data_IF_128877163011
#
_entry.id   IF_128877163011
#
_cell.length_a   1.000
_cell.length_b   1.000
_cell.length_c   1.000
_cell.angle_alpha   90.00
_cell.angle_beta   90.00
_cell.angle_gamma   90.00
#
_symmetry.space_group_name_H-M   'P 1'
#
loop_
_entity.id
_entity.type
_entity.pdbx_description
1 polymer ?
#
# COMPACT_ATOMS: atom_id res chain seq x y z
N UNK A 1 -14.89 -17.47 3.16
CA UNK A 1 -14.46 -17.20 4.68
C UNK A 1 -12.86 -17.11 4.62
N UNK A 2 -12.38 -15.40 4.55
CA UNK A 2 -11.11 -15.37 4.68
C UNK A 2 -10.67 -15.51 6.24
N UNK A 3 -10.63 -16.93 6.62
CA UNK A 3 -9.47 -16.99 7.68
C UNK A 3 -8.65 -16.00 8.25
N UNK A 4 -8.27 -14.84 9.14
CA UNK A 4 -7.58 -14.36 9.29
C UNK A 4 -6.07 -15.11 10.12
N UNK A 5 -5.35 -15.10 9.57
CA UNK A 5 -4.25 -16.19 10.27
C UNK A 5 -3.80 -15.32 11.93
N UNK A 6 -3.29 -16.48 12.49
CA UNK A 6 -3.00 -15.98 13.96
C UNK A 6 -1.38 -16.47 14.03
N UNK A 7 -0.46 -16.20 15.35
CA UNK A 7 0.31 -16.42 15.88
C UNK A 7 -0.21 -17.28 16.58
N UNK A 8 1.00 -18.76 16.77
CA UNK A 8 0.77 -20.07 17.22
C UNK A 8 1.94 -19.96 18.23
N UNK A 9 1.43 -20.07 19.67
CA UNK A 9 3.01 -20.77 20.67
C UNK A 9 3.05 -22.22 20.44
N UNK A 10 2.24 -22.84 19.38
CA UNK A 10 2.64 -24.34 19.15
C UNK A 10 4.36 -24.43 18.82
N UNK A 11 4.84 -25.52 19.67
CA UNK A 11 5.64 -26.05 19.66
C UNK A 11 6.79 -26.56 18.16
N UNK A 12 5.24 -27.40 17.05
CA UNK A 12 5.86 -28.14 15.79
C UNK A 12 5.73 -26.58 14.71
N UNK A 13 6.71 -26.94 14.47
CA UNK A 13 6.90 -25.93 13.06
C UNK A 13 6.58 -26.88 11.65
N UNK A 14 6.02 -25.93 10.90
CA UNK A 14 5.60 -26.51 9.36
C UNK A 14 7.10 -27.43 8.74
N UNK A 15 7.06 -28.44 8.47
CA UNK A 15 8.46 -28.78 7.61
C UNK A 15 8.22 -28.26 6.09
N UNK A 16 8.96 -27.42 6.11
CA UNK A 16 8.57 -26.36 4.72
C UNK A 16 9.80 -25.42 4.31
N UNK A 17 9.89 -25.07 3.29
CA UNK A 17 10.86 -23.97 2.94
C UNK A 17 9.79 -22.50 3.17
N UNK A 18 9.56 -21.89 4.50
CA UNK A 18 8.74 -21.61 4.40
C UNK A 18 9.33 -20.08 3.98
N UNK A 19 10.59 -19.33 4.29
CA UNK A 19 11.28 -18.24 4.46
C UNK A 19 11.88 -18.41 3.03
N UNK A 20 12.44 -19.22 1.94
CA UNK A 20 13.21 -19.10 1.08
C UNK A 20 11.14 -18.92 -0.01
N UNK A 21 9.99 -18.95 0.36
CA UNK A 21 9.04 -19.34 -0.10
C UNK A 21 8.99 -17.71 -0.29
N UNK A 22 8.95 -17.22 0.57
CA UNK A 22 8.17 -15.86 1.20
C UNK A 22 9.12 -14.88 0.53
N UNK A 23 10.44 -15.38 0.60
CA UNK A 23 11.67 -14.59 0.31
C UNK A 23 11.59 -14.22 -1.56
N UNK A 24 10.88 -15.42 -1.92
CA UNK A 24 10.93 -15.85 -3.43
C UNK A 24 9.67 -14.62 -3.94
N UNK A 25 8.55 -14.75 -3.29
CA UNK A 25 7.74 -13.61 -3.16
C UNK A 25 8.19 -12.38 -3.12
N UNK A 26 8.88 -12.15 -2.42
CA UNK A 26 8.87 -10.73 -1.64
C UNK A 26 9.82 -10.05 -2.88
N UNK A 27 10.39 -10.89 -3.58
CA UNK A 27 11.18 -10.26 -5.19
C UNK A 27 10.44 -10.17 -6.29
N UNK A 28 9.28 -10.64 -6.03
CA UNK A 28 7.80 -10.30 -7.26
C UNK A 28 6.93 -9.33 -6.34
N UNK A 29 6.91 -9.16 -5.34
CA UNK A 29 6.10 -7.80 -4.96
C UNK A 29 6.93 -6.64 -5.34
N UNK A 30 8.25 -6.50 -4.95
CA UNK A 30 8.99 -5.56 -5.61
C UNK A 30 9.49 -5.44 -6.65
N UNK A 31 9.13 -6.20 -7.45
CA UNK A 31 9.75 -5.88 -8.83
C UNK A 31 8.26 -5.61 -9.56
N UNK A 32 7.45 -6.18 -9.75
CA UNK A 32 6.23 -6.54 -10.79
C UNK A 32 5.12 -7.10 -10.30
N UNK A 33 4.99 -7.09 -8.92
CA UNK A 33 3.04 -7.70 -8.78
C UNK A 33 3.18 -7.13 -7.76
N UNK A 34 2.38 -5.99 -7.44
CA UNK A 34 1.82 -4.60 -6.65
C UNK A 34 0.62 -5.56 -6.37
N UNK A 35 0.24 -6.24 -7.19
CA UNK A 35 -1.42 -6.81 -6.19
C UNK A 35 -1.20 -8.02 -5.20
N UNK A 36 -0.09 -8.40 -5.23
CA UNK A 36 0.64 -9.72 -3.89
C UNK A 36 1.14 -8.66 -2.62
N UNK A 37 0.96 -7.66 -3.00
CA UNK A 37 2.17 -7.03 -1.46
C UNK A 37 1.62 -7.39 0.04
N UNK A 38 0.36 -6.67 0.10
CA UNK A 38 -0.46 -7.00 1.00
C UNK A 38 -0.08 -8.55 1.85
N UNK A 39 -0.81 -9.83 0.72
CA UNK A 39 -0.92 -11.10 1.12
C UNK A 39 0.64 -11.39 1.27
N UNK A 40 1.71 -11.30 0.78
CA UNK A 40 2.86 -11.28 1.20
C UNK A 40 3.74 -10.67 3.00
N UNK A 41 2.80 -9.11 2.61
CA UNK A 41 3.48 -8.75 3.92
C UNK A 41 2.72 -9.27 5.22
N UNK A 42 1.75 -9.76 4.86
CA UNK A 42 1.00 -10.95 5.63
C UNK A 42 1.38 -11.77 6.27
N UNK A 43 1.56 -12.51 5.17
CA UNK A 43 2.52 -13.84 5.41
C UNK A 43 4.18 -13.95 5.82
N UNK A 44 4.72 -13.04 5.83
CA UNK A 44 6.47 -12.73 6.40
C UNK A 44 5.84 -12.86 7.83
N UNK A 45 4.69 -12.23 8.45
CA UNK A 45 5.24 -11.83 9.82
C UNK A 45 5.22 -13.34 10.82
N UNK A 46 4.92 -14.31 10.06
CA UNK A 46 5.20 -15.90 11.02
C UNK A 46 6.21 -16.63 10.56
N UNK A 47 7.53 -15.76 9.81
CA UNK A 47 9.15 -16.46 9.39
C UNK A 47 9.46 -17.25 10.48
N UNK A 48 9.32 -16.50 11.61
CA UNK A 48 9.75 -17.43 13.16
C UNK A 48 9.21 -18.46 13.19
N UNK A 49 8.19 -18.83 13.93
CA UNK A 49 6.97 -19.48 14.05
C UNK A 49 6.12 -20.21 12.64
N UNK A 50 6.27 -20.78 11.54
CA UNK A 50 5.59 -21.00 11.05
C UNK A 50 4.46 -22.20 10.81
N UNK A 51 3.32 -22.08 10.35
CA UNK A 51 2.71 -23.26 11.04
C UNK A 51 1.93 -23.84 9.87
N UNK A 52 0.79 -24.94 9.72
CA UNK A 52 0.43 -25.24 8.25
C UNK A 52 -0.67 -24.40 8.29
N UNK A 53 -1.30 -23.65 8.54
CA UNK A 53 -2.38 -22.40 8.00
C UNK A 53 -1.47 -21.20 7.24
N UNK A 54 -0.45 -21.09 7.52
CA UNK A 54 0.94 -20.05 6.98
C UNK A 54 1.11 -20.69 5.74
N UNK A 55 1.44 -21.84 5.91
CA UNK A 55 1.99 -22.43 4.53
C UNK A 55 0.77 -22.87 3.61
N UNK A 56 -0.25 -22.96 4.09
CA UNK A 56 -1.81 -23.15 2.81
C UNK A 56 -1.57 -21.64 2.52
N UNK A 57 -1.30 -20.34 3.33
CA UNK A 57 -1.63 -19.20 2.67
C UNK A 57 -0.66 -19.02 1.94
N UNK A 58 0.51 -19.34 2.17
CA UNK A 58 1.86 -19.05 1.01
C UNK A 58 1.70 -19.95 -0.17
N UNK A 59 1.60 -21.42 -0.43
CA UNK A 59 0.93 -21.99 -1.38
C UNK A 59 -0.66 -20.99 -2.08
N UNK A 60 -1.39 -20.58 -1.53
CA UNK A 60 -2.47 -19.94 -2.51
C UNK A 60 -2.28 -18.73 -2.94
N UNK A 61 -0.99 -18.29 -2.47
CA UNK A 61 -0.13 -17.22 -3.30
C UNK A 61 0.54 -17.29 -5.02
N UNK A 62 1.40 -18.77 -4.00
CA UNK A 62 2.31 -19.13 -5.69
C UNK A 62 0.71 -19.64 -6.64
N UNK A 63 -0.16 -20.29 -6.03
CA UNK A 63 -1.64 -20.73 -7.13
C UNK A 63 -2.14 -19.60 -7.89
N UNK A 64 -1.87 -18.39 -7.30
CA UNK A 64 -2.50 -17.37 -7.63
C UNK A 64 -1.34 -16.73 -8.50
N UNK A 65 -0.41 -16.59 -8.55
CA UNK A 65 0.64 -16.13 -9.27
C UNK A 65 0.82 -17.53 -10.80
N UNK A 66 0.42 -18.65 -10.37
CA UNK A 66 0.28 -19.59 -11.60
C UNK A 66 -0.95 -19.45 -12.47
N UNK A 67 -2.03 -18.90 -11.75
CA UNK A 67 -2.86 -18.80 -12.86
C UNK A 67 -3.19 -17.51 -13.65
N UNK A 68 -1.73 -16.08 -13.11
CA UNK A 68 -1.43 -15.20 -13.59
C UNK A 68 -0.26 -15.24 -14.16
N UNK A 69 0.37 -16.05 -14.57
CA UNK A 69 1.61 -16.08 -14.95
C UNK A 69 1.90 -14.96 -16.30
N UNK A 70 1.28 -15.01 -16.99
CA UNK A 70 0.84 -13.44 -18.29
C UNK A 70 0.57 -12.41 -17.45
N UNK A 71 0.54 -11.97 -16.28
CA UNK A 71 -0.18 -11.01 -16.12
C UNK A 71 1.55 -9.88 -15.81
N UNK A 72 1.02 -8.41 -16.43
CA UNK A 72 2.57 -7.65 -16.30
C UNK A 72 1.76 -6.33 -15.50
N UNK A 73 2.89 -5.20 -15.46
CA UNK A 73 2.38 -3.91 -15.25
C UNK A 73 2.33 -3.27 -16.78
N UNK A 74 1.02 -2.96 -17.07
CA UNK A 74 0.97 -2.30 -18.25
C UNK A 74 0.63 -0.82 -18.01
N UNK A 75 1.61 0.02 -18.62
CA UNK A 75 1.54 1.46 -19.11
C UNK A 75 0.89 1.70 -20.46
N UNK A 76 0.16 2.84 -20.64
CA UNK A 76 -0.84 2.82 -21.51
C UNK A 76 -0.29 4.51 -21.87
N UNK A 77 0.07 4.88 -23.28
CA UNK A 77 0.66 6.46 -23.63
C UNK A 77 -0.68 6.73 -23.30
N UNK A 78 -0.26 8.17 -22.97
CA UNK A 78 -0.68 9.41 -22.99
C UNK A 78 -0.51 10.63 -23.10
N UNK A 79 -1.23 11.83 -23.91
CA UNK A 79 -0.73 12.97 -24.16
C UNK A 79 -0.23 13.91 -22.39
N UNK A 80 -0.75 13.73 -21.73
CA UNK A 80 -0.66 14.17 -20.16
C UNK A 80 0.01 13.36 -19.27
N UNK A 81 0.99 13.52 -18.58
CA UNK A 81 1.22 13.25 -17.53
C UNK A 81 0.24 12.90 -16.42
N UNK A 82 -0.42 11.56 -16.03
CA UNK A 82 -1.55 11.37 -14.99
C UNK A 82 -0.68 10.93 -13.69
N UNK A 83 0.00 11.55 -13.11
CA UNK A 83 0.70 11.07 -11.67
C UNK A 83 0.26 11.45 -10.67
N UNK A 84 -0.81 10.00 -10.13
CA UNK A 84 -1.51 10.29 -8.55
C UNK A 84 -1.06 9.07 -7.64
N UNK A 85 -1.14 9.93 -6.27
CA UNK A 85 -0.98 8.63 -5.35
C UNK A 85 -2.53 8.45 -4.89
N UNK A 86 -2.19 6.93 -3.76
CA UNK A 86 -3.56 6.88 -3.33
C UNK A 86 -2.73 6.19 -1.71
N UNK A 87 -3.53 6.69 -0.47
CA UNK A 87 -2.98 6.44 0.55
C UNK A 87 -4.45 5.32 1.23
N UNK A 88 -3.66 4.50 2.07
CA UNK A 88 -5.51 3.53 2.91
C UNK A 88 -4.55 2.92 4.26
N UNK A 89 -5.29 2.99 5.29
CA UNK A 89 -4.88 1.96 6.40
C UNK A 89 -6.07 1.12 6.87
N UNK A 90 -5.30 0.07 6.95
CA UNK A 90 -6.43 -1.23 7.42
C UNK A 90 -6.20 -0.98 9.33
N UNK A 91 -7.11 -0.50 9.59
CA UNK A 91 -7.46 -0.17 11.18
C UNK A 91 -7.21 -1.34 11.66
N UNK A 92 -6.29 -1.29 12.97
CA UNK A 92 -6.34 -3.06 13.82
C UNK A 92 -6.36 -4.00 13.02
N UNK A 93 -6.33 -4.15 11.77
CA UNK A 93 -6.35 -5.42 11.04
C UNK A 93 -5.43 -6.53 11.37
N UNK A 94 -4.21 -6.35 12.26
CA UNK A 94 -3.89 -7.80 12.67
C UNK A 94 -4.09 -8.04 14.09
N UNK A 95 -4.95 -9.35 14.01
CA UNK A 95 -4.99 -9.47 15.35
C UNK A 95 -4.09 -10.05 16.49
N UNK A 96 -2.77 -10.47 16.23
CA UNK A 96 -2.33 -10.51 17.35
C UNK A 96 -1.72 -9.43 17.89
N UNK A 97 -1.14 -8.57 17.34
CA UNK A 97 -1.01 -7.05 18.26
C UNK A 97 -1.75 -6.27 17.90
N UNK A 98 -2.99 -6.03 16.97
CA UNK A 98 -3.68 -5.13 17.16
C UNK A 98 -3.42 -3.59 16.42
N UNK A 99 -1.88 -3.84 15.86
CA UNK A 99 -1.40 -2.93 14.27
C UNK A 99 -2.24 -2.39 13.26
N UNK A 100 -2.26 -1.57 12.59
CA UNK A 100 -2.68 -1.34 11.64
C UNK A 100 -1.74 -1.81 10.35
N UNK A 101 -2.20 -1.99 9.08
CA UNK A 101 -1.47 -1.78 7.94
C UNK A 101 -1.64 -0.58 7.34
N UNK A 102 -0.76 0.21 7.08
CA UNK A 102 -0.14 1.36 5.81
C UNK A 102 -0.19 0.80 4.26
N UNK A 103 -0.98 1.25 3.45
CA UNK A 103 -0.52 0.79 2.40
C UNK A 103 -0.42 2.17 1.04
N UNK A 104 -0.12 2.34 0.35
CA UNK A 104 -0.18 3.44 -0.39
C UNK A 104 0.27 2.56 -2.33
N UNK A 105 -0.50 3.13 -2.93
CA UNK A 105 -0.01 3.11 -4.62
C UNK A 105 0.53 4.76 -5.25
N UNK A 106 1.36 4.88 -5.69
CA UNK A 106 1.24 5.60 -6.89
C UNK A 106 1.71 5.07 -8.76
N UNK A 107 0.45 5.57 -9.32
CA UNK A 107 0.03 5.93 -10.57
C UNK A 107 0.58 6.88 -11.60
N UNK A 108 1.31 6.05 -12.60
CA UNK A 108 1.67 6.90 -14.08
C UNK A 108 1.04 6.35 -14.94
N UNK A 109 0.76 7.03 -16.33
CA UNK A 109 0.80 6.31 -17.05
C UNK A 109 -0.37 4.86 -17.23
N UNK A 110 -1.56 5.41 -16.14
CA UNK A 110 -2.36 3.90 -16.15
C UNK A 110 -1.82 2.70 -15.12
N UNK A 111 -0.71 2.88 -14.63
CA UNK A 111 -0.06 1.73 -14.10
C UNK A 111 1.00 2.09 -12.98
N UNK A 112 1.26 1.49 -12.14
CA UNK A 112 1.90 1.50 -10.56
C UNK A 112 3.28 2.24 -10.77
N UNK A 113 3.87 2.90 -10.52
CA UNK A 113 5.57 3.17 -10.52
C UNK A 113 6.02 2.78 -9.20
N UNK A 114 5.41 2.83 -8.05
CA UNK A 114 5.83 2.78 -6.87
C UNK A 114 4.27 2.11 -5.55
N UNK A 115 4.49 1.45 -4.75
CA UNK A 115 3.40 1.03 -4.10
C UNK A 115 4.24 0.42 -2.60
N UNK A 116 3.56 0.18 -1.68
CA UNK A 116 3.93 0.00 -0.33
C UNK A 116 2.65 -0.77 0.38
N UNK A 117 3.15 -2.29 1.26
CA UNK A 117 2.50 -2.28 2.56
C UNK A 117 2.60 -3.32 3.50
N UNK A 118 2.88 -2.20 4.31
CA UNK A 118 3.65 -2.06 5.64
C UNK A 118 2.75 -1.70 6.61
N UNK A 119 3.22 -2.77 7.76
CA UNK A 119 2.49 -3.21 9.25
C UNK A 119 2.84 -1.57 10.09
N UNK A 120 2.13 -0.94 10.55
CA UNK A 120 2.55 -0.02 11.56
C UNK A 120 3.12 -0.37 13.11
N UNK A 121 4.36 0.67 13.10
CA UNK A 121 5.04 0.03 14.39
C UNK A 121 4.44 -0.06 15.93
N UNK A 122 3.21 0.96 15.49
CA UNK A 122 2.52 1.26 17.02
C UNK A 122 1.01 0.94 16.59
N UNK A 123 0.11 0.84 17.91
CA UNK A 123 -1.17 0.55 17.39
C UNK A 123 -1.77 2.03 17.28
N UNK A 124 -2.79 2.11 16.53
CA UNK A 124 -3.40 3.81 16.51
C UNK A 124 -4.79 3.64 17.05
N UNK A 125 -4.92 4.39 17.70
CA UNK A 125 -6.60 4.81 18.76
C UNK A 125 -6.97 4.97 18.03
N UNK A 126 -7.13 5.03 16.75
CA UNK A 126 -8.51 5.77 15.59
C UNK A 126 -8.12 5.34 14.23
N UNK A 127 -9.28 5.14 13.46
CA UNK A 127 -9.19 4.71 11.74
C UNK A 127 -8.23 6.11 11.53
N UNK A 128 -8.68 7.01 11.62
CA UNK A 128 -7.94 8.43 11.57
C UNK A 128 -6.38 8.56 11.35
N UNK A 129 -6.17 7.99 12.58
CA UNK A 129 -4.69 8.45 12.85
C UNK A 129 -3.93 7.16 12.23
N UNK A 130 -4.18 5.88 11.84
CA UNK A 130 -3.91 4.99 10.74
C UNK A 130 -3.63 5.54 9.74
N UNK A 131 -4.80 6.01 9.05
CA UNK A 131 -4.66 6.85 8.03
C UNK A 131 -3.92 7.72 7.88
N UNK A 132 -3.54 8.63 9.18
CA UNK A 132 -2.59 9.47 9.08
C UNK A 132 -1.40 8.92 9.05
N UNK A 133 -1.16 8.31 9.80
CA UNK A 133 0.30 7.25 9.64
C UNK A 133 0.43 6.98 8.39
N UNK A 134 -0.26 6.61 7.51
CA UNK A 134 -0.11 5.85 6.15
C UNK A 134 -0.10 7.14 5.46
N UNK A 135 -1.22 7.86 5.33
CA UNK A 135 -0.35 9.45 4.36
C UNK A 135 0.42 10.03 4.92
N UNK A 136 0.91 9.95 5.64
CA UNK A 136 2.46 10.43 6.23
C UNK A 136 3.91 9.57 5.25
N UNK A 137 3.55 7.99 5.54
CA UNK A 137 4.20 7.36 4.37
C UNK A 137 3.96 7.67 3.06
N UNK A 138 2.71 7.82 2.39
CA UNK A 138 2.87 7.91 0.84
C UNK A 138 3.36 9.32 0.87
N UNK A 139 3.12 10.78 1.89
CA UNK A 139 3.74 11.73 1.24
C UNK A 139 5.81 11.78 1.21
N UNK A 140 6.18 10.89 2.22
CA UNK A 140 7.41 11.20 1.74
C UNK A 140 7.90 9.76 0.70
N UNK A 141 7.30 9.26 0.11
CA UNK A 141 7.50 7.88 -1.24
C UNK A 141 7.10 8.95 -2.56
N UNK A 142 5.90 10.02 -2.08
CA UNK A 142 5.43 10.79 -3.37
C UNK A 142 6.35 11.86 -3.56
N UNK A 143 6.54 12.32 -2.55
CA UNK A 143 7.40 13.69 -2.46
C UNK A 143 9.09 13.41 -3.45
N UNK A 144 9.91 12.10 -3.51
CA UNK A 144 10.93 11.40 -4.07
C UNK A 144 10.53 11.01 -5.47
N UNK A 145 9.51 10.54 -5.89
CA UNK A 145 9.48 10.08 -6.94
C UNK A 145 8.65 11.20 -7.75
N UNK A 146 7.97 12.04 -7.37
CA UNK A 146 7.41 13.84 -7.89
C UNK A 146 8.67 14.56 -8.07
N UNK A 147 9.33 14.52 -7.39
CA UNK A 147 10.69 15.32 -7.79
C UNK A 147 11.54 15.08 -8.50
N UNK A 148 11.62 13.70 -8.94
CA UNK A 148 12.70 12.90 -9.99
C UNK A 148 11.50 12.78 -11.52
N UNK A 149 10.42 12.97 -11.06
CA UNK A 149 9.52 12.77 -12.31
C UNK A 149 9.65 14.29 -12.92
N UNK A 150 9.79 15.88 -11.94
CA UNK A 150 9.65 17.13 -12.49
C UNK A 150 10.76 17.27 -12.61
N UNK A 151 12.30 16.74 -12.48
CA UNK A 151 13.53 16.97 -13.28
C UNK A 151 13.73 16.22 -14.34
N UNK A 152 12.71 15.02 -14.49
CA UNK A 152 12.68 14.36 -15.85
C UNK A 152 12.17 15.16 -17.36
N UNK A 153 10.32 15.36 -17.27
CA UNK A 153 10.35 16.24 -17.88
C UNK A 153 10.34 17.60 -18.08
N UNK A 154 11.07 18.47 -17.05
CA UNK A 154 11.33 19.61 -17.35
C UNK A 154 12.67 19.18 -18.20
N UNK A 155 13.24 18.54 -18.26
CA UNK A 155 14.61 18.24 -19.33
C UNK A 155 13.68 17.72 -20.22
N UNK A 156 12.66 17.57 -20.71
CA UNK A 156 11.73 17.71 -21.94
C UNK A 156 11.01 19.02 -22.26
N UNK A 157 11.26 20.20 -21.97
CA UNK A 157 10.86 21.15 -21.39
C UNK A 157 9.03 21.14 -21.79
N UNK A 158 8.86 19.83 -20.47
CA UNK A 158 7.48 19.59 -20.52
C UNK A 158 7.37 20.41 -18.72
N UNK A 159 5.67 20.47 -18.35
CA UNK A 159 5.34 20.82 -16.91
C UNK A 159 5.16 20.00 -16.33
N UNK A 160 6.09 19.87 -14.88
CA UNK A 160 6.33 18.81 -13.86
C UNK A 160 4.38 18.93 -13.27
N UNK A 161 3.81 17.54 -12.89
CA UNK A 161 2.41 17.23 -12.77
C UNK A 161 2.60 17.65 -11.20
N UNK A 162 1.41 18.24 -10.80
CA UNK A 162 0.56 18.14 -9.54
C UNK A 162 1.16 16.68 -8.21
N UNK A 163 1.74 16.41 -7.11
CA UNK A 163 1.55 15.83 -6.35
C UNK A 163 0.60 15.77 -6.12
N UNK A 164 -0.40 15.10 -6.30
CA UNK A 164 -2.02 14.67 -5.61
C UNK A 164 -2.34 13.07 -5.48
N UNK A 165 -2.40 13.36 -3.83
CA UNK A 165 -2.81 12.17 -3.27
C UNK A 165 -4.03 11.42 -3.30
N UNK A 166 -4.75 10.83 -3.07
CA UNK A 166 -6.45 10.56 -2.69
C UNK A 166 -6.40 9.86 -1.83
N UNK A 167 -7.62 10.20 -0.72
CA UNK A 167 -7.62 9.79 0.46
C UNK A 167 -9.18 9.77 0.78
N UNK A 168 -9.50 8.19 1.22
CA UNK A 168 -11.18 8.39 1.27
C UNK A 168 -12.12 8.83 2.95
N UNK A 169 -11.02 9.37 3.63
CA UNK A 169 -11.38 9.61 5.29
C UNK A 169 -11.06 11.49 5.10
N UNK A 170 -12.17 11.47 4.92
CA UNK A 170 -12.74 13.13 4.89
C UNK A 170 -12.16 13.77 6.46
N UNK A 171 -12.19 13.05 7.40
CA UNK A 171 -11.84 13.23 9.15
C UNK A 171 -9.93 13.96 8.97
N UNK A 172 -9.50 12.59 8.10
CA UNK A 172 -7.76 12.39 8.21
C UNK A 172 -7.47 13.98 6.79
N UNK A 173 -8.23 13.95 5.99
CA UNK A 173 -8.22 15.32 5.26
C UNK A 173 -8.13 16.39 6.01
N UNK A 174 -9.47 16.87 6.95
CA UNK A 174 -9.61 17.86 7.97
C UNK A 174 -8.75 17.96 8.81
N UNK A 175 -8.05 17.10 9.18
CA UNK A 175 -6.89 17.07 10.07
C UNK A 175 -5.37 17.77 9.53
N UNK A 176 -5.50 17.62 8.12
CA UNK A 176 -4.24 18.32 7.83
C UNK A 176 -4.18 19.80 7.63
N UNK A 177 -5.07 20.27 7.47
CA UNK A 177 -5.83 21.99 7.43
C UNK A 177 -6.02 22.74 9.20
N UNK A 178 -6.40 21.48 9.83
CA UNK A 178 -6.68 22.30 11.22
C UNK A 178 -5.94 21.75 12.68
N UNK A 179 -4.96 23.07 12.97
CA UNK A 179 -4.57 22.18 14.36
C UNK A 179 -5.69 22.42 15.47
N UNK A 180 -5.90 20.64 15.41
CA UNK A 180 -6.66 20.05 16.77
C UNK A 180 -5.56 19.47 17.44
N UNK A 181 -5.42 20.36 18.96
CA UNK A 181 -4.62 20.02 19.55
C UNK A 181 -4.96 18.10 20.29
N UNK A 182 -4.28 16.99 19.92
CA UNK A 182 -4.30 15.98 20.13
C UNK A 182 -3.28 15.29 20.79
N UNK A 183 -3.34 14.96 22.50
CA UNK A 183 -2.46 14.50 23.18
C UNK A 183 -1.83 13.29 23.59
N UNK A 184 -0.85 13.27 22.12
CA UNK A 184 -0.32 11.72 21.24
C UNK A 184 0.65 12.01 21.37
N UNK A 185 1.51 10.68 21.65
CA UNK A 185 2.86 10.37 21.39
C UNK A 185 3.38 10.99 20.54
N UNK A 186 4.71 11.71 20.71
CA UNK A 186 5.95 12.33 19.80
C UNK A 186 6.35 12.06 18.42
N UNK A 187 5.90 10.93 18.55
CA UNK A 187 6.11 10.19 16.89
C UNK A 187 5.23 10.13 16.03
N UNK A 188 3.89 10.18 16.59
CA UNK A 188 2.61 10.68 16.04
C UNK A 188 2.50 12.25 15.20
N UNK A 189 2.95 12.95 16.74
CA UNK A 189 3.14 14.24 16.21
C UNK A 189 4.08 14.53 15.37
N UNK A 190 5.16 14.68 15.33
CA UNK A 190 5.63 14.68 14.48
C UNK A 190 5.32 14.59 12.78
N UNK A 191 4.68 13.40 12.81
CA UNK A 191 3.98 13.34 11.30
C UNK A 191 2.89 14.17 11.32
N UNK A 192 2.42 14.64 11.99
CA UNK A 192 1.24 15.44 12.31
C UNK A 192 1.71 16.98 11.62
N UNK A 193 2.70 17.27 12.02
CA UNK A 193 3.52 18.55 12.07
C UNK A 193 4.21 18.58 10.50
N UNK A 194 4.72 17.62 10.16
CA UNK A 194 4.88 16.91 8.49
C UNK A 194 4.14 17.45 7.82
N UNK A 195 3.01 16.92 7.66
CA UNK A 195 2.34 16.70 6.46
C UNK A 195 1.32 17.88 6.92
N UNK A 196 1.31 18.69 7.90
CA UNK A 196 0.95 20.26 7.48
C UNK A 196 1.27 20.95 6.82
N UNK A 197 2.46 20.94 7.06
CA UNK A 197 4.14 21.78 6.51
C UNK A 197 3.91 21.62 5.14
N UNK A 198 3.54 20.25 4.41
CA UNK A 198 3.77 19.55 3.10
C UNK A 198 2.87 20.03 2.28
N UNK A 199 1.33 20.13 2.81
CA UNK A 199 0.66 20.67 2.44
C UNK A 199 0.16 22.29 2.39
N UNK A 200 0.09 22.77 3.72
CA UNK A 200 0.78 24.07 4.08
C UNK A 200 1.36 25.29 2.91
N UNK A 201 2.24 24.41 2.10
CA UNK A 201 3.63 24.62 1.11
C UNK A 201 2.97 24.58 -0.30
N UNK A 202 1.53 24.06 -0.28
CA UNK A 202 1.21 23.66 -1.56
C UNK A 202 2.36 22.59 -2.26
N UNK A 203 3.07 22.00 -1.82
CA UNK A 203 4.10 20.85 -2.59
C UNK A 203 2.95 19.72 -2.57
N UNK A 204 1.79 19.17 -1.87
CA UNK A 204 1.42 18.01 -2.07
C UNK A 204 -0.01 18.42 -1.64
N UNK A 205 -0.91 18.37 -2.68
CA UNK A 205 -2.72 18.12 -2.47
C UNK A 205 -3.14 16.98 -2.26
N UNK A 206 -4.19 17.24 -1.18
CA UNK A 206 -4.79 15.74 -0.83
C UNK A 206 -6.45 16.20 -1.51
N UNK A 207 -6.92 14.52 -2.60
CA UNK A 207 -8.17 14.98 -2.65
C UNK A 207 -8.82 13.72 -2.32
N UNK A 208 -9.89 14.09 -1.88
CA UNK A 208 -11.41 12.76 -1.14
C UNK A 208 -11.72 12.24 -2.60
N UNK A 209 -11.30 10.59 -2.38
CA UNK A 209 -11.69 9.72 -3.20
C UNK A 209 -12.70 8.98 -3.01
N UNK A 210 -13.74 8.31 -3.09
CA UNK A 210 -14.94 7.33 -2.74
C UNK A 210 -13.88 5.87 -2.17
N UNK A 211 -14.29 5.11 -1.27
CA UNK A 211 -13.71 3.86 -1.41
C UNK A 211 -13.71 2.51 -1.79
N UNK A 212 -14.86 2.80 -3.18
CA UNK A 212 -14.94 1.79 -4.10
C UNK A 212 -13.79 2.21 -5.30
N UNK A 213 -13.06 3.17 -5.25
CA UNK A 213 -12.00 3.28 -6.38
C UNK A 213 -10.82 3.90 -5.29
N UNK A 214 -10.50 3.45 -4.42
CA UNK A 214 -9.19 3.14 -3.76
C UNK A 214 -8.70 2.49 -3.97
N UNK A 215 -7.75 2.83 -4.97
CA UNK A 215 -6.38 1.53 -5.27
C UNK A 215 -5.25 1.55 -4.05
N UNK A 216 -5.17 2.07 -3.23
CA UNK A 216 -4.40 1.79 -2.03
C UNK A 216 -5.15 0.52 -1.27
N UNK A 217 -6.60 -0.40 -1.34
CA UNK A 217 -6.59 -1.25 -0.77
C UNK A 217 -6.51 -2.11 -1.18
N UNK A 218 -5.82 -2.36 -1.84
CA UNK A 218 -5.30 -3.64 -2.27
C UNK A 218 -3.78 -4.10 -1.68
N UNK A 219 -3.16 -2.66 -1.14
CA UNK A 219 -1.84 -2.79 -0.25
C UNK A 219 -2.66 -2.98 0.96
N UNK A 220 -3.73 -2.86 1.82
CA UNK A 220 -3.88 -2.88 3.06
C UNK A 220 -4.75 -4.07 3.80
N UNK A 221 -5.29 -4.66 2.69
CA UNK A 221 -6.34 -5.88 3.39
C UNK A 221 -6.48 -6.94 2.20
N UNK A 222 -7.12 -7.94 2.91
CA UNK A 222 -7.43 -9.15 2.05
C UNK A 222 -8.45 -8.95 1.07
N UNK A 223 -8.78 -9.02 -0.18
CA UNK A 223 -9.96 -8.68 -0.84
C UNK A 223 -10.69 -9.92 -1.19
N UNK A 224 -11.65 -10.05 -1.10
CA UNK A 224 -12.72 -11.09 -1.79
C UNK A 224 -11.86 -11.11 -3.57
N UNK A 225 -12.20 -12.31 -4.03
CA UNK A 225 -11.86 -12.78 -5.23
C UNK A 225 -12.15 -11.44 -6.64
N UNK A 226 -13.77 -11.60 -6.71
CA UNK A 226 -13.63 -10.10 -7.70
C UNK A 226 -13.16 -8.85 -7.65
N UNK A 227 -13.38 -8.38 -6.24
CA UNK A 227 -12.89 -7.27 -5.53
C UNK A 227 -11.15 -7.00 -6.03
N UNK A 228 -10.21 -8.13 -5.73
CA UNK A 228 -9.47 -8.06 -5.94
C UNK A 228 -8.68 -8.40 -7.44
N UNK A 229 -9.39 -9.05 -8.32
CA UNK A 229 -9.36 -9.15 -10.16
C UNK A 229 -9.54 -7.51 -10.18
N UNK A 230 -10.80 -7.15 -9.56
CA UNK A 230 -11.09 -5.82 -9.82
C UNK A 230 -10.04 -5.03 -10.02
N UNK A 231 -9.64 -4.27 -8.83
CA UNK A 231 -8.21 -3.81 -7.98
C UNK A 231 -7.13 -4.04 -9.08
N UNK A 232 -6.81 -5.34 -9.31
CA UNK A 232 -5.37 -5.55 -10.14
C UNK A 232 -5.43 -5.12 -11.39
N UNK A 233 -6.57 -4.97 -12.14
CA UNK A 233 -7.06 -4.87 -13.44
C UNK A 233 -6.73 -3.13 -13.39
N UNK A 234 -7.74 -2.47 -12.34
CA UNK A 234 -6.86 -1.31 -11.98
C UNK A 234 -5.95 -0.56 -11.76
N UNK A 235 -5.79 -1.30 -11.07
CA UNK A 235 -3.79 -0.92 -10.93
C UNK A 235 -2.82 -1.31 -11.96
N UNK A 236 -3.56 -1.71 -13.12
CA UNK A 236 -3.10 -1.94 -14.66
C UNK A 236 -2.21 -3.26 -14.42
N UNK A 237 -2.19 -3.83 -13.55
CA UNK A 237 -1.86 -5.23 -13.83
C UNK A 237 -2.66 -6.25 -14.84
N UNK A 238 -2.21 -6.75 -15.96
CA UNK A 238 -3.15 -7.23 -16.99
C UNK A 238 -1.92 -8.31 -17.69
N UNK A 239 -3.25 -9.42 -18.42
CA UNK A 239 -2.92 -9.98 -19.04
C UNK A 239 -1.96 -9.60 -20.05
N UNK A 240 -0.78 -9.92 -20.23
CA UNK A 240 -0.40 -9.71 -21.73
C UNK A 240 -0.49 -10.15 -23.00
N UNK A 241 -1.04 -9.60 -23.72
CA UNK A 241 -1.08 -10.21 -25.20
C UNK A 241 -0.05 -11.03 -25.73
N UNK A 242 1.00 -12.13 -25.99
CA UNK A 242 2.02 -12.57 -26.85
C UNK A 242 1.74 -11.72 -28.62
#
# INVERSE_FOLDING_TARGET
MSSRLVSSDATTKVDAPFREAVGALMHLTTATRPDIAFAVGYVSRFMENPQEEHWVAVKRIFRYLQGTKTHGICYKPSARIDFRGYSDADWAGDLTDRKSTSGYTFMLLGAPVSWGSKKQPSVSLSTSEAEYIALSLAIQEGKWIHRLLCEIVMAANEEGPELMIHEDNQSCIKMTKNPVNHGRAKHIDIKYHHIRDEVKRGEVKLKYCETAVMLADIMTKGLHGPRHKEMTATLGIREHSD
#
